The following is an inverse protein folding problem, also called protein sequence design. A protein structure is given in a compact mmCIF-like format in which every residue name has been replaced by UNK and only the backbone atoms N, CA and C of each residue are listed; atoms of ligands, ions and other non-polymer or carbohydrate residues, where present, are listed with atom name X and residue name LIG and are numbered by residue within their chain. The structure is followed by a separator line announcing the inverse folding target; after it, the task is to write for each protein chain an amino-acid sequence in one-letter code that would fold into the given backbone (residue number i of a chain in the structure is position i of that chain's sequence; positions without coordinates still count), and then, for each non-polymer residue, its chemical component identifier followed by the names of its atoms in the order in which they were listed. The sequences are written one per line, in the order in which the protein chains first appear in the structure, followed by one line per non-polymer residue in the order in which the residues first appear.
data_IF_464185912561
#
_entry.id   IF_464185912561
#
_cell.length_a   1.000
_cell.length_b   1.000
_cell.length_c   1.000
_cell.angle_alpha   90.00
_cell.angle_beta   90.00
_cell.angle_gamma   90.00
#
_symmetry.space_group_name_H-M   'P 1'
#
loop_
_entity.id
_entity.type
_entity.pdbx_description
1 polymer ?
#
# COMPACT_ATOMS: atom_id res chain seq x y z
N UNK A 1 -6.62 2.48 -29.33
CA UNK A 1 -6.11 2.54 -28.29
C UNK A 1 -6.67 1.41 -27.24
N UNK A 2 -5.40 0.31 -26.87
CA UNK A 2 -6.19 -0.65 -26.11
C UNK A 2 -6.76 -0.41 -25.01
N UNK A 3 -7.94 -1.28 -24.55
CA UNK A 3 -8.50 -0.78 -23.18
C UNK A 3 -8.25 -1.22 -22.01
N UNK A 4 -8.51 -0.77 -21.13
CA UNK A 4 -7.74 -0.99 -19.90
C UNK A 4 -7.87 -2.27 -19.27
N UNK A 5 -8.73 -3.12 -19.89
CA UNK A 5 -8.75 -4.50 -19.51
C UNK A 5 -7.24 -5.00 -19.90
N UNK A 6 -6.52 -4.61 -20.95
CA UNK A 6 -5.65 -5.51 -21.76
C UNK A 6 -4.47 -5.20 -20.16
N UNK A 7 -4.63 -4.73 -19.47
CA UNK A 7 -3.55 -4.56 -18.33
C UNK A 7 -3.66 -5.76 -17.67
N UNK A 8 -4.73 -6.33 -17.70
CA UNK A 8 -4.86 -7.80 -16.83
C UNK A 8 -4.68 -8.72 -17.91
N UNK A 9 -5.05 -8.99 -19.31
CA UNK A 9 -5.24 -10.18 -20.02
C UNK A 9 -4.28 -10.11 -20.98
N UNK A 10 -3.28 -9.29 -21.46
CA UNK A 10 -2.49 -9.07 -21.73
C UNK A 10 -1.42 -7.77 -21.65
N UNK A 11 -0.72 -7.62 -20.03
CA UNK A 11 0.30 -6.67 -19.96
C UNK A 11 0.92 -6.46 -20.92
N UNK A 12 1.59 -7.48 -21.52
CA UNK A 12 2.86 -6.98 -22.83
C UNK A 12 2.00 -5.88 -23.56
N UNK A 13 1.27 -5.98 -24.12
CA UNK A 13 0.63 -5.31 -24.81
C UNK A 13 0.04 -4.13 -24.63
N UNK A 14 -0.34 -3.82 -23.51
CA UNK A 14 -0.77 -2.93 -23.04
C UNK A 14 0.33 -1.70 -22.82
N UNK A 15 1.52 -2.06 -21.82
CA UNK A 15 2.68 -1.61 -21.59
C UNK A 15 3.49 -1.07 -23.22
N UNK A 16 3.61 -1.93 -24.13
CA UNK A 16 4.19 -1.44 -25.15
C UNK A 16 3.45 -0.18 -25.96
N UNK A 17 1.99 -0.40 -26.12
CA UNK A 17 0.87 0.43 -26.66
C UNK A 17 1.50 2.10 -25.94
N UNK A 18 1.18 1.78 -24.40
CA UNK A 18 1.90 2.97 -23.43
C UNK A 18 3.43 3.80 -23.65
N UNK A 19 4.37 2.77 -24.28
CA UNK A 19 5.23 3.38 -24.12
C UNK A 19 5.51 4.51 -25.02
N UNK A 20 5.14 4.24 -26.15
CA UNK A 20 5.31 4.99 -27.55
C UNK A 20 4.42 6.47 -27.40
N UNK A 21 3.49 6.26 -26.54
CA UNK A 21 2.60 7.72 -26.03
C UNK A 21 2.23 7.90 -24.83
N UNK A 22 3.37 8.03 -23.62
CA UNK A 22 3.58 8.13 -22.38
C UNK A 22 2.27 9.03 -21.63
N UNK A 23 1.48 8.88 -21.25
CA UNK A 23 0.06 9.88 -20.40
C UNK A 23 0.47 9.80 -18.96
N UNK A 24 0.32 10.73 -17.93
CA UNK A 24 0.39 11.33 -16.66
C UNK A 24 -0.82 10.83 -16.40
N UNK A 25 -1.90 10.76 -16.78
CA UNK A 25 -3.30 10.88 -16.05
C UNK A 25 -3.82 9.59 -15.39
N UNK A 26 -3.31 8.12 -16.15
CA UNK A 26 -4.12 6.83 -15.71
C UNK A 26 -2.81 6.64 -14.29
N UNK A 27 -1.70 6.86 -14.55
CA UNK A 27 -0.86 6.37 -13.25
C UNK A 27 -1.25 7.26 -11.93
N UNK A 28 -1.39 8.71 -12.20
CA UNK A 28 -1.41 9.60 -11.01
C UNK A 28 -2.65 9.21 -10.39
N UNK A 29 -3.81 8.65 -11.45
CA UNK A 29 -5.41 8.82 -10.95
C UNK A 29 -5.29 7.30 -9.73
N UNK A 30 -4.58 6.26 -10.45
CA UNK A 30 -3.95 4.95 -9.76
C UNK A 30 -3.66 5.10 -8.61
N UNK A 31 -2.63 6.30 -8.38
CA UNK A 31 -1.89 6.60 -7.50
C UNK A 31 -2.68 7.49 -5.68
N UNK A 32 -3.19 8.22 -6.92
CA UNK A 32 -4.43 9.15 -6.01
C UNK A 32 -5.44 8.27 -5.39
N UNK A 33 -5.73 7.34 -6.31
CA UNK A 33 -7.07 6.96 -5.81
C UNK A 33 -6.41 5.98 -4.16
N UNK A 34 -5.58 5.19 -4.07
CA UNK A 34 -4.82 4.73 -3.72
C UNK A 34 -4.75 5.17 -2.18
N UNK A 35 -4.09 6.65 -2.67
CA UNK A 35 -3.54 7.39 -1.37
C UNK A 35 -5.28 8.20 -0.59
N UNK A 36 -6.32 8.13 -1.15
CA UNK A 36 -7.52 8.97 -0.69
C UNK A 36 -7.85 7.52 -0.21
N UNK A 37 -8.20 6.04 -0.54
CA UNK A 37 -9.06 5.11 -0.31
C UNK A 37 -7.80 4.91 1.12
N UNK A 38 -6.41 4.90 1.36
CA UNK A 38 -5.78 4.99 2.53
C UNK A 38 -5.81 5.86 3.82
N UNK A 39 -6.48 6.97 3.19
CA UNK A 39 -7.30 8.13 4.09
C UNK A 39 -8.07 7.93 4.55
N UNK A 40 -9.18 7.63 3.82
CA UNK A 40 -10.42 6.96 3.76
C UNK A 40 -10.69 5.34 5.49
N UNK A 41 -9.51 4.82 5.34
CA UNK A 41 -9.46 3.76 6.28
C UNK A 41 -8.57 4.02 7.10
N UNK A 42 -7.65 5.40 7.03
CA UNK A 42 -7.11 5.25 7.96
C UNK A 42 -8.07 5.77 8.78
N UNK A 43 -9.02 7.35 8.54
CA UNK A 43 -9.92 7.77 9.36
C UNK A 43 -10.76 6.92 10.05
N UNK A 44 -11.21 6.18 9.72
CA UNK A 44 -11.92 5.00 10.28
C UNK A 44 -11.07 4.46 11.36
N UNK A 45 -10.31 3.72 11.16
CA UNK A 45 -9.46 3.51 11.96
C UNK A 45 -8.59 3.97 13.38
N UNK A 46 -8.51 5.58 13.08
CA UNK A 46 -8.51 6.56 13.99
C UNK A 46 -9.26 6.53 15.57
N UNK A 47 -10.52 6.79 14.30
CA UNK A 47 -11.98 7.06 15.35
C UNK A 47 -11.78 5.88 16.39
N UNK A 48 -12.07 4.68 16.14
CA UNK A 48 -12.13 3.35 16.82
C UNK A 48 -10.70 3.20 17.76
N UNK A 49 -9.18 3.19 17.58
CA UNK A 49 -8.12 3.22 18.02
C UNK A 49 -8.17 4.40 18.81
N UNK A 50 -8.82 5.47 18.82
CA UNK A 50 -8.65 6.99 19.73
C UNK A 50 -9.57 6.27 20.83
N UNK A 51 -10.53 5.21 20.53
CA UNK A 51 -11.59 4.97 22.34
C UNK A 51 -10.30 4.59 22.91
N UNK A 52 -9.79 3.39 21.98
CA UNK A 52 -9.18 2.29 23.45
C UNK A 52 -8.01 3.44 23.61
N UNK A 53 -7.35 4.03 23.29
CA UNK A 53 -5.76 5.17 23.61
C UNK A 53 -6.83 6.03 24.60
N UNK A 54 -7.56 6.38 24.49
CA UNK A 54 -8.31 7.19 25.39
C UNK A 54 -8.75 6.30 27.21
N UNK A 55 -9.35 5.15 26.93
CA UNK A 55 -8.89 4.46 27.95
C UNK A 55 -7.94 4.08 28.52
N UNK A 56 -6.97 3.83 27.88
CA UNK A 56 -5.16 3.16 28.45
C UNK A 56 -4.71 4.74 29.07
N UNK A 57 -4.55 5.98 28.50
CA UNK A 57 -4.94 7.17 28.66
C UNK A 57 -5.59 7.50 30.68
N UNK A 58 -7.04 7.43 30.34
CA UNK A 58 -7.80 7.89 31.55
C UNK A 58 -6.84 6.77 32.56
N UNK A 59 -6.82 5.34 32.48
CA UNK A 59 -6.57 4.09 33.30
C UNK A 59 -5.01 4.90 34.39
N UNK A 60 -4.11 5.57 32.98
CA UNK A 60 -2.77 5.94 33.18
C UNK A 60 -2.77 7.01 33.82
N UNK A 61 -3.85 7.93 33.97
CA UNK A 61 -4.01 9.37 35.16
C UNK A 61 -3.67 10.71 33.91
N UNK A 62 -3.64 9.96 32.81
CA UNK A 62 -3.47 10.98 31.26
C UNK A 62 -4.27 12.35 31.22
N UNK A 63 -4.36 13.07 30.99
CA UNK A 63 -5.49 14.38 30.96
C UNK A 63 -6.09 14.44 29.75
N UNK A 64 -7.24 15.02 29.18
CA UNK A 64 -7.30 15.44 28.10
C UNK A 64 -6.19 15.99 26.97
N UNK A 65 -5.37 16.95 27.49
CA UNK A 65 -4.18 17.20 26.88
C UNK A 65 -3.80 16.34 25.88
N UNK A 66 -3.15 14.67 26.78
CA UNK A 66 -2.57 13.67 26.06
C UNK A 66 -3.44 13.42 25.17
N UNK A 67 -4.99 13.00 25.51
CA UNK A 67 -5.63 12.69 24.22
C UNK A 67 -5.47 13.22 22.80
N UNK A 68 -6.36 14.70 23.18
CA UNK A 68 -5.72 15.48 22.37
C UNK A 68 -4.39 15.72 21.02
N UNK A 69 -3.00 15.65 21.83
CA UNK A 69 -1.95 15.62 21.20
C UNK A 69 -1.79 14.14 20.49
N UNK A 70 -2.43 12.78 20.86
CA UNK A 70 -2.48 11.67 20.45
C UNK A 70 -3.20 11.35 18.78
N UNK A 71 -4.65 12.31 19.33
CA UNK A 71 -5.52 12.51 17.88
C UNK A 71 -4.58 13.56 17.03
N UNK A 72 -3.66 14.21 17.10
CA UNK A 72 -3.29 15.39 16.28
C UNK A 72 -2.41 14.57 15.54
N UNK A 73 -1.55 14.21 16.08
CA UNK A 73 -0.21 13.04 15.71
C UNK A 73 -0.92 12.13 14.63
N UNK A 74 -1.74 11.58 14.82
CA UNK A 74 -2.65 10.32 14.17
C UNK A 74 -2.73 11.24 12.67
N UNK A 75 -3.90 12.34 12.89
CA UNK A 75 -4.49 12.82 11.80
C UNK A 75 -2.96 13.46 10.81
N UNK A 76 -1.86 13.94 11.97
CA UNK A 76 -0.77 14.24 10.48
C UNK A 76 0.10 12.79 10.45
N UNK A 77 -0.54 11.89 10.75
CA UNK A 77 -0.15 10.68 9.86
C UNK A 77 -0.52 10.06 8.86
N UNK A 78 -2.05 10.59 8.34
CA UNK A 78 -2.71 10.42 7.34
C UNK A 78 -2.34 10.97 6.73
N UNK A 79 -2.30 12.21 6.54
CA UNK A 79 -2.10 13.50 5.76
C UNK A 79 -0.28 12.98 4.97
N UNK A 80 0.59 13.29 6.17
CA UNK A 80 2.10 11.90 5.68
C UNK A 80 1.89 11.24 5.22
N UNK A 81 0.94 10.04 5.41
CA UNK A 81 0.73 8.94 4.22
C UNK A 81 0.48 9.47 3.29
N UNK A 82 -0.42 10.22 2.91
CA UNK A 82 -0.95 11.05 1.39
C UNK A 82 0.28 11.16 0.58
N UNK A 83 1.13 11.86 1.33
CA UNK A 83 2.25 12.67 0.58
C UNK A 83 3.28 11.34 -0.14
N UNK A 84 3.39 10.65 1.43
CA UNK A 84 4.41 9.66 0.82
C UNK A 84 3.69 8.32 -0.25
N UNK A 85 2.49 8.43 0.18
CA UNK A 85 2.01 7.13 -1.38
C UNK A 85 3.01 8.01 -2.57
N UNK A 86 2.71 9.14 -2.75
CA UNK A 86 3.39 9.77 -4.13
C UNK A 86 4.99 9.77 -4.14
N UNK A 87 5.87 9.38 -3.11
CA UNK A 87 7.24 9.20 -2.48
C UNK A 87 7.38 8.25 -3.18
N UNK A 88 6.78 7.36 -2.18
CA UNK A 88 7.15 6.02 -2.89
C UNK A 88 6.88 5.47 -4.40
N UNK A 89 6.34 5.96 -5.04
CA UNK A 89 5.80 6.06 -6.66
C UNK A 89 7.16 6.45 -6.78
N UNK A 90 7.56 8.25 -6.45
CA UNK A 90 8.89 8.04 -7.07
C UNK A 90 9.95 7.37 -7.28
N UNK A 91 10.36 6.62 -6.05
CA UNK A 91 11.33 5.92 -5.48
C UNK A 91 11.42 4.88 -6.06
N UNK A 92 10.09 4.21 -6.51
CA UNK A 92 10.08 2.86 -7.60
C UNK A 92 10.36 2.82 -8.65
N UNK A 93 10.00 4.29 -9.80
CA UNK A 93 10.43 4.77 -10.41
C UNK A 93 11.56 5.45 -10.87
N UNK A 94 12.36 5.67 -9.32
CA UNK A 94 13.95 6.31 -9.37
C UNK A 94 14.30 4.86 -9.38
N UNK A 95 14.47 3.61 -8.71
CA UNK A 95 15.05 2.76 -8.63
C UNK A 95 15.15 1.92 -9.95
N UNK A 96 13.58 1.63 -10.00
CA UNK A 96 13.67 0.98 -11.68
C UNK A 96 14.49 1.80 -12.74
N UNK A 97 14.38 2.65 -13.18
CA UNK A 97 15.09 3.86 -13.69
C UNK A 97 16.98 3.75 -13.54
N UNK A 98 17.52 3.82 -12.55
CA UNK A 98 18.74 3.11 -11.86
C UNK A 98 19.41 1.74 -12.20
N UNK A 99 18.70 1.19 -11.77
CA UNK A 99 18.77 -0.54 -11.33
C UNK A 99 18.34 -0.63 -12.76
N UNK A 100 17.88 -0.95 -13.68
CA UNK A 100 18.25 -1.34 -15.30
C UNK A 100 19.02 -0.36 -16.00
N UNK A 101 20.18 0.85 -15.33
CA UNK A 101 21.18 0.78 -16.75
C UNK A 101 22.31 -0.19 -16.29
N UNK A 102 22.00 -1.38 -15.26
CA UNK A 102 22.93 -2.23 -15.25
C UNK A 102 22.81 -3.54 -16.25
N UNK A 103 21.53 -3.23 -16.84
CA UNK A 103 21.21 -3.86 -18.22
C UNK A 103 21.27 -3.25 -19.53
N UNK A 104 21.97 -2.08 -19.35
CA UNK A 104 22.05 -1.02 -20.62
C UNK A 104 20.85 -0.85 -21.12
N UNK A 105 19.57 -0.50 -20.31
CA UNK A 105 18.64 0.26 -20.15
C UNK A 105 18.52 1.79 -20.88
N UNK A 106 17.91 2.22 -21.76
CA UNK A 106 17.90 3.48 -22.75
C UNK A 106 16.01 3.72 -22.48
N UNK A 107 16.16 5.25 -22.62
CA UNK A 107 15.11 5.71 -22.69
C UNK A 107 14.99 7.00 -21.43
N UNK A 108 13.71 7.66 -21.21
CA UNK A 108 13.54 8.76 -20.36
C UNK A 108 12.81 8.32 -18.95
N UNK A 109 13.51 8.56 -17.38
CA UNK A 109 12.90 8.37 -16.56
C UNK A 109 11.70 8.85 -16.37
N UNK A 110 10.94 10.07 -16.88
CA UNK A 110 9.55 10.32 -17.05
C UNK A 110 8.50 9.24 -17.80
N UNK A 111 9.64 8.89 -18.85
CA UNK A 111 8.67 7.34 -19.39
C UNK A 111 8.03 6.44 -18.14
N UNK A 112 9.95 6.09 -17.82
CA UNK A 112 9.86 4.63 -16.44
C UNK A 112 8.54 5.38 -15.63
N UNK A 113 8.57 6.67 -15.09
CA UNK A 113 7.78 7.30 -13.45
C UNK A 113 6.48 6.57 -13.95
N UNK A 114 5.74 7.58 -15.54
CA UNK A 114 4.22 6.44 -16.18
C UNK A 114 3.84 5.83 -15.87
N UNK A 115 5.06 4.28 -16.41
CA UNK A 115 4.47 3.16 -17.11
C UNK A 115 4.58 2.84 -15.53
N UNK A 116 5.30 2.74 -15.02
CA UNK A 116 5.67 2.28 -13.39
C UNK A 116 4.00 2.61 -12.37
N UNK A 117 3.51 3.44 -12.80
CA UNK A 117 2.54 4.13 -12.03
C UNK A 117 1.13 2.93 -12.43
N UNK A 118 1.65 2.43 -13.21
CA UNK A 118 0.22 1.43 -13.82
C UNK A 118 0.63 0.03 -12.71
N UNK A 119 1.64 -0.20 -12.70
CA UNK A 119 2.15 -1.21 -11.48
C UNK A 119 1.49 -1.47 -10.11
N UNK A 120 0.92 -0.10 -9.66
CA UNK A 120 0.23 0.17 -8.43
C UNK A 120 -1.30 -0.19 -8.29
N UNK A 121 -1.89 -0.69 -9.75
CA UNK A 121 -3.32 -1.02 -9.73
C UNK A 121 -3.37 -2.24 -8.99
N UNK A 122 -2.78 -3.58 -8.84
CA UNK A 122 -2.99 -4.48 -7.91
C UNK A 122 -3.19 -4.03 -6.51
N UNK A 123 -2.22 -2.62 -6.78
CA UNK A 123 -2.43 -2.13 -4.92
C UNK A 123 -3.92 -1.35 -4.72
N UNK A 124 -3.88 -0.49 -5.72
CA UNK A 124 -5.34 0.05 -5.75
C UNK A 124 -6.88 -0.94 -5.07
N UNK A 125 -6.69 -2.16 -5.93
CA UNK A 125 -7.24 -3.48 -5.62
C UNK A 125 -7.31 -3.69 -4.02
N UNK A 126 -6.31 -3.91 -4.02
CA UNK A 126 -5.97 -4.45 -2.43
C UNK A 126 -6.52 -3.56 -1.80
N UNK A 127 -6.50 -2.02 -1.97
CA UNK A 127 -6.58 -0.73 -1.02
C UNK A 127 -8.07 -0.80 -0.46
N UNK A 128 -9.00 -0.93 -1.88
CA UNK A 128 -10.43 -1.22 -2.16
C UNK A 128 -11.09 -2.11 -1.03
N UNK A 129 -10.15 -2.91 -0.71
CA UNK A 129 -10.55 -4.87 -0.46
C UNK A 129 -10.37 -4.62 1.08
N UNK A 130 -9.44 -3.67 1.54
CA UNK A 130 -8.82 -3.58 3.25
C UNK A 130 -9.45 -2.08 3.56
N UNK A 131 -9.97 -1.52 2.74
CA UNK A 131 -11.43 -0.27 3.66
C UNK A 131 -12.17 -1.36 3.51
N UNK A 132 -12.87 -2.32 3.15
CA UNK A 132 -14.21 -2.87 2.96
C UNK A 132 -13.96 -3.60 4.41
N UNK A 133 -12.76 -4.75 4.50
CA UNK A 133 -12.10 -5.08 5.52
C UNK A 133 -12.29 -4.14 7.17
N UNK A 134 -11.71 -2.84 6.88
CA UNK A 134 -11.53 -1.82 7.69
C UNK A 134 -13.47 -1.48 8.71
N UNK A 135 -13.89 -1.34 7.43
CA UNK A 135 -15.29 -1.08 7.31
C UNK A 135 -16.13 -2.19 8.25
N UNK A 136 -16.20 -3.49 7.78
CA UNK A 136 -16.59 -4.42 8.38
C UNK A 136 -16.03 -4.57 9.67
N UNK A 137 -15.00 -4.65 10.09
CA UNK A 137 -14.72 -4.71 11.71
C UNK A 137 -15.00 -3.96 12.38
N UNK A 138 -14.74 -2.73 11.75
CA UNK A 138 -14.72 -1.46 13.03
C UNK A 138 -15.98 -0.66 12.85
N UNK A 139 -16.95 -0.96 12.09
CA UNK A 139 -18.03 -0.20 12.15
C UNK A 139 -19.45 -1.02 11.70
N UNK A 140 -19.28 -2.68 11.09
CA UNK A 140 -20.20 -3.39 11.49
C UNK A 140 -20.32 -4.57 12.34
N UNK A 141 -19.36 -5.10 12.91
CA UNK A 141 -18.91 -5.70 13.58
C UNK A 141 -19.02 -5.30 15.16
N UNK A 142 -17.99 -4.33 14.97
CA UNK A 142 -17.43 -3.34 16.46
C UNK A 142 -16.83 -3.81 17.08
N UNK A 143 -16.19 -2.89 17.86
CA UNK A 143 -14.97 -3.80 18.52
C UNK A 143 -15.49 -3.30 20.61
N UNK A 144 -15.75 -4.25 21.18
CA UNK A 144 -15.92 -3.62 22.56
C UNK A 144 -14.43 -3.89 23.15
N UNK A 145 -14.43 -2.60 23.50
CA UNK A 145 -13.15 -2.02 24.17
C UNK A 145 -13.25 -2.43 25.68
N UNK A 146 -12.34 -3.52 26.32
CA UNK A 146 -12.73 -3.50 27.75
C UNK A 146 -12.61 -2.14 28.82
N UNK A 147 -13.14 -2.17 29.81
CA UNK A 147 -13.56 -1.20 30.98
C UNK A 147 -11.89 -0.91 31.39
N UNK A 148 -11.27 -2.08 31.38
CA UNK A 148 -9.49 -1.43 32.27
C UNK A 148 -8.60 -2.04 31.41
N UNK A 149 -7.99 -1.05 30.77
CA UNK A 149 -6.37 -1.15 30.15
C UNK A 149 -5.28 -0.64 30.21
N UNK A 150 -5.22 -1.20 31.38
CA UNK A 150 -3.92 -0.51 32.00
C UNK A 150 -2.31 -1.84 31.71
N UNK A 151 -1.44 -1.30 31.09
CA UNK A 151 -0.21 -2.14 31.24
C UNK A 151 -0.31 -2.99 29.94
N UNK A 152 0.21 -4.85 30.74
CA UNK A 152 -0.05 -5.49 30.07
C UNK A 152 -1.31 -5.90 29.72
N UNK A 153 -2.65 -5.42 29.96
CA UNK A 153 -4.02 -5.64 29.00
C UNK A 153 -4.35 -4.69 27.73
N UNK A 154 -3.75 -3.80 28.07
CA UNK A 154 -3.51 -2.61 26.52
C UNK A 154 -2.84 -3.82 25.42
N UNK A 155 -1.66 -3.90 25.83
CA UNK A 155 -0.76 -4.27 25.00
C UNK A 155 -1.67 -5.91 24.59
N UNK A 156 -1.71 -6.61 25.23
CA UNK A 156 -2.61 -8.20 24.59
C UNK A 156 -3.77 -7.41 23.81
N UNK A 157 -4.91 -6.94 24.28
CA UNK A 157 -5.69 -6.25 23.49
C UNK A 157 -5.20 -5.56 22.17
N UNK A 158 -4.61 -4.62 21.82
CA UNK A 158 -3.72 -4.12 21.18
C UNK A 158 -3.21 -5.52 20.00
N UNK A 159 -2.85 -6.80 20.76
CA UNK A 159 -2.58 -7.48 19.53
C UNK A 159 -3.75 -8.55 19.17
N UNK A 160 -4.76 -8.58 19.73
CA UNK A 160 -6.06 -8.90 19.19
C UNK A 160 -6.78 -7.99 18.51
N UNK A 161 -6.59 -7.01 18.39
CA UNK A 161 -7.30 -5.81 17.44
C UNK A 161 -6.25 -6.34 16.18
N UNK A 162 -4.81 -6.58 16.30
CA UNK A 162 -3.80 -6.70 15.00
C UNK A 162 -3.96 -8.29 14.48
N UNK A 163 -4.37 -9.42 15.19
CA UNK A 163 -4.99 -10.52 14.53
C UNK A 163 -5.80 -11.07 14.30
N UNK A 164 -5.98 -12.01 13.73
CA UNK A 164 -7.11 -12.89 13.51
C UNK A 164 -7.54 -13.04 12.03
N UNK A 165 -8.70 -13.88 11.67
CA UNK A 165 -8.63 -14.03 10.21
C UNK A 165 -8.23 -13.18 9.48
N UNK A 166 -9.58 -12.09 9.84
CA UNK A 166 -9.47 -11.06 8.48
C UNK A 166 -8.31 -10.30 8.48
N UNK A 167 -7.47 -10.34 9.40
CA UNK A 167 -6.00 -9.36 9.45
C UNK A 167 -5.38 -10.32 8.55
N UNK A 168 -5.37 -11.80 8.80
CA UNK A 168 -4.43 -12.77 8.37
C UNK A 168 -4.80 -12.35 6.82
N UNK A 169 -6.68 -12.48 6.50
CA UNK A 169 -6.56 -12.42 5.18
C UNK A 169 -6.19 -11.28 4.45
N UNK A 170 -6.05 -9.93 4.84
CA UNK A 170 -5.25 -8.89 4.31
C UNK A 170 -4.01 -8.90 4.28
N UNK A 171 -3.66 -9.57 5.13
CA UNK A 171 -1.84 -9.67 4.68
C UNK A 171 -1.70 -10.28 3.61
N UNK A 172 -2.35 -11.69 3.72
CA UNK A 172 -2.29 -12.83 2.57
C UNK A 172 -2.59 -12.19 1.18
N UNK A 173 -3.84 -11.36 0.72
CA UNK A 173 -3.81 -10.50 0.04
C UNK A 173 -2.63 -9.77 -0.60
N UNK A 174 -2.45 -8.86 0.49
CA UNK A 174 -1.38 -7.88 0.24
C UNK A 174 0.21 -8.92 -0.77
N UNK A 175 0.41 -10.37 0.08
CA UNK A 175 1.29 -10.94 -0.86
C UNK A 175 0.62 -11.38 -2.52
N UNK A 176 0.05 -11.74 -2.40
CA UNK A 176 -1.08 -11.86 -3.80
C UNK A 176 -0.98 -10.42 -4.94
N UNK A 177 -1.21 -9.55 -4.24
CA UNK A 177 -1.24 -8.17 -5.06
C UNK A 177 0.23 -7.60 -5.27
N UNK A 178 1.36 -7.81 -3.89
CA UNK A 178 2.36 -7.89 -4.60
C UNK A 178 3.06 -8.41 -5.66
N UNK A 179 3.44 -9.78 -6.01
CA UNK A 179 3.15 -10.50 -6.90
C UNK A 179 2.60 -10.06 -8.34
N UNK A 180 1.37 -9.92 -8.17
CA UNK A 180 0.84 -9.44 -9.87
C UNK A 180 1.18 -7.80 -10.18
N UNK A 181 1.61 -6.91 -9.15
CA UNK A 181 2.39 -5.65 -9.16
C UNK A 181 3.85 -5.89 -9.85
N UNK A 182 4.77 -6.96 -9.34
CA UNK A 182 5.71 -7.38 -9.61
C UNK A 182 5.64 -7.82 -11.42
N UNK A 183 4.59 -8.53 -11.44
CA UNK A 183 4.29 -9.07 -13.11
C UNK A 183 4.22 -7.63 -13.88
N UNK A 184 3.53 -6.94 -13.26
CA UNK A 184 3.00 -5.14 -14.00
C UNK A 184 4.26 -4.85 -14.38
N UNK A 185 4.93 -4.17 -13.28
CA UNK A 185 6.33 -3.90 -12.81
C UNK A 185 6.89 -4.25 -14.09
N UNK A 186 7.42 -5.30 -13.95
CA UNK A 186 8.29 -6.26 -14.99
C UNK A 186 7.86 -5.44 -16.74
N UNK A 187 6.74 -5.63 -17.26
CA UNK A 187 6.48 -5.14 -18.09
C UNK A 187 6.54 -3.76 -18.53
N UNK A 188 6.07 -3.36 -17.08
CA UNK A 188 6.32 -1.86 -17.17
C UNK A 188 8.12 -1.11 -17.53
N UNK A 189 8.91 -1.90 -16.71
CA UNK A 189 10.53 -1.58 -16.95
C UNK A 189 10.88 -2.43 -18.47
N UNK A 190 9.94 -3.32 -18.95
CA UNK A 190 10.73 -4.04 -20.79
C UNK A 190 10.78 -2.46 -21.42
N UNK A 191 9.12 -1.79 -20.97
CA UNK A 191 8.97 -1.49 -22.36
C UNK A 191 9.42 0.10 -21.91
N UNK A 192 9.67 0.42 -20.98
CA UNK A 192 10.01 1.79 -20.38
C UNK A 192 11.85 2.52 -20.94
N UNK A 193 12.43 1.00 -20.23
CA UNK A 193 13.60 0.54 -20.59
C UNK A 193 14.25 0.13 -21.70
N UNK A 194 13.38 -0.55 -22.71
CA UNK A 194 13.85 -0.92 -24.20
C UNK A 194 14.51 -2.50 -23.53
N UNK A 195 14.51 -2.67 -22.15
CA UNK A 195 14.93 -4.38 -21.93
C UNK A 195 14.16 -5.47 -22.52
N UNK A 196 15.01 -6.21 -22.35
CA UNK A 196 14.68 -8.14 -22.49
C UNK A 196 13.73 -8.39 -21.31
N UNK A 197 12.46 -9.01 -21.22
CA UNK A 197 11.61 -9.40 -20.01
C UNK A 197 12.44 -9.96 -19.22
N UNK A 198 13.41 -10.73 -19.46
CA UNK A 198 14.26 -11.46 -18.62
C UNK A 198 15.30 -10.07 -17.50
N UNK A 199 15.75 -9.47 -18.41
CA UNK A 199 16.55 -8.21 -17.64
C UNK A 199 15.87 -6.98 -16.87
N UNK A 200 14.54 -6.94 -17.14
CA UNK A 200 13.11 -6.21 -16.87
C UNK A 200 12.97 -7.02 -15.27
N UNK A 201 12.63 -8.22 -15.31
CA UNK A 201 12.31 -9.13 -14.43
C UNK A 201 12.90 -9.02 -12.84
N UNK A 202 14.27 -9.33 -13.28
CA UNK A 202 15.78 -9.24 -12.59
C UNK A 202 15.99 -7.78 -11.77
N UNK A 203 15.65 -6.53 -13.15
CA UNK A 203 15.44 -5.03 -12.18
C UNK A 203 14.30 -5.20 -11.34
N UNK A 204 13.31 -6.04 -11.28
CA UNK A 204 11.77 -5.53 -10.33
C UNK A 204 11.83 -6.36 -9.18
N UNK A 205 12.50 -7.33 -9.47
CA UNK A 205 12.67 -8.49 -7.92
C UNK A 205 13.09 -8.06 -6.82
N UNK A 206 14.21 -7.23 -6.76
CA UNK A 206 14.70 -6.39 -5.27
C UNK A 206 13.05 -5.83 -4.52
N UNK A 207 12.73 -4.99 -5.21
CA UNK A 207 11.30 -4.55 -4.65
C UNK A 207 10.25 -5.35 -4.25
N UNK A 208 10.12 -6.58 -5.10
CA UNK A 208 9.12 -7.57 -5.04
C UNK A 208 9.53 -8.23 -3.59
N UNK A 209 10.56 -8.67 -3.60
CA UNK A 209 11.16 -9.28 -2.18
C UNK A 209 11.42 -8.69 -1.39
N UNK A 210 11.15 -7.76 -1.12
CA UNK A 210 11.00 -6.58 -0.20
C UNK A 210 9.44 -7.11 0.28
N UNK A 211 8.78 -6.56 -0.67
CA UNK A 211 7.09 -6.36 -0.39
C UNK A 211 6.28 -8.23 0.24
N UNK A 212 7.18 -9.41 -0.47
CA UNK A 212 6.92 -10.23 0.19
C UNK A 212 7.46 -10.62 1.56
N UNK A 213 8.63 -10.09 1.87
CA UNK A 213 9.37 -10.30 3.52
C UNK A 213 8.45 -9.51 4.23
N UNK A 214 8.11 -8.17 3.96
CA UNK A 214 6.61 -7.29 5.01
C UNK A 214 5.13 -7.99 4.84
N UNK A 215 4.98 -8.57 3.46
CA UNK A 215 3.78 -9.57 4.04
C UNK A 215 3.96 -10.63 4.83
N UNK A 216 5.01 -11.51 4.50
CA UNK A 216 5.05 -12.85 5.21
C UNK A 216 5.27 -12.14 7.03
N UNK A 217 6.07 -11.40 7.34
CA UNK A 217 5.77 -10.74 8.97
C UNK A 217 4.37 -10.35 9.35
N UNK A 218 3.91 -9.57 7.99
CA UNK A 218 2.14 -9.44 8.42
C UNK A 218 1.36 -10.50 8.95
N UNK A 219 1.74 -11.46 8.45
CA UNK A 219 0.89 -12.53 8.22
C UNK A 219 1.24 -13.80 9.70
N UNK A 220 2.68 -13.34 9.84
CA UNK A 220 3.38 -14.08 10.84
C UNK A 220 2.67 -13.07 12.30
N UNK A 221 2.41 -12.54 12.34
CA UNK A 221 1.97 -10.99 13.34
C UNK A 221 0.35 -11.35 13.52
N UNK A 222 -0.60 -11.25 12.38
CA UNK A 222 -1.63 -11.95 12.21
C UNK A 222 -1.82 -13.72 12.79
N UNK A 223 -1.73 -14.43 12.69
CA UNK A 223 -1.59 -15.31 12.89
C UNK A 223 -1.54 -15.37 15.12
#
# INVERSE_FOLDING_TARGET
MPSISTLVTDPDAFFRDRSESPSWVGPALVVTLIAILGVVAGVIRIRTMGQIFERIMADAGGGADATGFFQAFQLAGIVIGFVVTYVVWLLYGAYFYGASALFDGTGKFTTTLKLVGWGFVPSLVGSLLNLLIVVYRFRIRGFDVPSNLSGQAAAQYMQQVNSGPLVTLAAVLGIVFTLWSGLLWTFAVKHARQLSTRNAAITVVLPVLIGLGVGGFAVFNAL
#
